data_IF_338858841678
#
_entry.id   IF_338858841678
#
_cell.length_a   1.000
_cell.length_b   1.000
_cell.length_c   1.000
_cell.angle_alpha   90.00
_cell.angle_beta   90.00
_cell.angle_gamma   90.00
#
_symmetry.space_group_name_H-M   'P 1'
#
loop_
_entity.id
_entity.type
_entity.pdbx_description
1 polymer ?
#
# COMPACT_ATOMS: atom_id res chain seq x y z
N UNK A 1 -18.70 10.52 -23.44
CA UNK A 1 -18.44 10.69 -22.58
C UNK A 1 -17.37 10.77 -22.56
N UNK A 2 -17.67 10.80 -22.88
CA UNK A 2 -17.02 10.74 -22.34
C UNK A 2 -15.80 10.80 -21.11
N UNK A 3 -15.60 11.30 -20.60
CA UNK A 3 -15.61 11.20 -19.41
C UNK A 3 -15.35 10.05 -19.20
N UNK A 4 -14.16 9.75 -19.34
CA UNK A 4 -13.13 8.97 -19.09
C UNK A 4 -12.92 8.97 -17.51
N UNK A 5 -13.46 8.50 -16.18
CA UNK A 5 -12.63 8.47 -14.90
C UNK A 5 -11.64 7.38 -15.12
N UNK A 6 -10.24 8.25 -14.73
CA UNK A 6 -9.22 7.10 -14.33
C UNK A 6 -9.73 6.17 -13.24
N UNK A 7 -9.76 5.80 -13.18
CA UNK A 7 -9.48 4.83 -11.61
C UNK A 7 -9.16 3.68 -11.41
N UNK A 8 -8.23 3.76 -10.31
CA UNK A 8 -6.96 2.89 -9.79
C UNK A 8 -7.24 2.09 -9.05
N UNK A 9 -6.58 0.89 -8.94
CA UNK A 9 -6.65 -0.13 -7.83
C UNK A 9 -5.32 0.07 -7.08
N UNK A 10 -5.56 0.00 -5.97
CA UNK A 10 -4.55 0.51 -4.97
C UNK A 10 -4.22 -0.62 -3.71
N UNK A 11 -3.45 -1.05 -3.23
CA UNK A 11 -3.38 -2.27 -1.78
C UNK A 11 -2.78 -1.24 -1.04
N UNK A 12 -3.63 -1.23 0.42
CA UNK A 12 -3.13 -0.36 1.41
C UNK A 12 -2.62 -1.30 2.37
N UNK A 13 -1.49 -1.25 2.78
CA UNK A 13 -0.64 -1.97 3.72
C UNK A 13 -0.76 -1.16 4.92
N UNK A 14 -1.23 -1.60 6.07
CA UNK A 14 -1.38 -0.58 7.57
C UNK A 14 -2.49 0.39 7.10
N UNK A 15 -3.94 -0.01 8.42
CA UNK A 15 -4.67 0.71 8.32
C UNK A 15 -5.31 1.08 9.75
N UNK A 16 -4.11 2.10 10.35
CA UNK A 16 -4.18 3.01 11.13
C UNK A 16 -4.93 3.98 10.86
N UNK A 17 -4.67 4.98 11.76
CA UNK A 17 -5.23 6.24 11.44
C UNK A 17 -5.25 7.17 9.95
N UNK A 18 -4.13 6.93 9.21
CA UNK A 18 -3.80 7.46 7.87
C UNK A 18 -4.30 6.58 7.03
N UNK A 19 -3.75 5.46 7.09
CA UNK A 19 -4.39 4.39 5.81
C UNK A 19 -5.53 4.52 5.96
N UNK A 20 -6.77 4.46 6.74
CA UNK A 20 -7.77 4.22 6.33
C UNK A 20 -8.58 5.44 6.38
N UNK A 21 -7.90 6.84 6.47
CA UNK A 21 -8.66 7.82 5.74
C UNK A 21 -8.14 8.11 4.75
N UNK A 22 -7.41 7.44 4.12
CA UNK A 22 -6.59 7.54 2.39
C UNK A 22 -7.36 6.43 1.62
N UNK A 23 -7.76 5.16 2.62
CA UNK A 23 -8.62 3.94 1.70
C UNK A 23 -9.72 4.60 1.90
N UNK A 24 -10.21 4.97 2.59
CA UNK A 24 -12.10 5.45 2.65
C UNK A 24 -11.62 6.91 1.47
N UNK A 25 -10.84 7.49 1.99
CA UNK A 25 -10.88 8.97 0.35
C UNK A 25 -10.80 8.21 -0.87
N UNK A 26 -9.84 6.97 -1.10
CA UNK A 26 -9.85 6.84 -2.48
C UNK A 26 -11.04 5.63 -2.75
N UNK A 27 -11.94 4.86 -2.22
CA UNK A 27 -12.63 4.67 -2.34
C UNK A 27 -13.91 5.89 -2.90
N UNK A 28 -14.37 6.65 -2.53
CA UNK A 28 -15.41 7.81 -2.21
C UNK A 28 -14.73 8.35 -3.73
N UNK A 29 -13.96 8.76 -4.16
CA UNK A 29 -13.18 9.08 -5.23
C UNK A 29 -13.23 7.71 -6.88
N UNK A 30 -13.66 6.68 -6.40
CA UNK A 30 -14.22 6.03 -7.11
C UNK A 30 -13.38 4.97 -7.81
N UNK A 31 -12.01 4.84 -6.76
CA UNK A 31 -10.71 4.09 -6.64
C UNK A 31 -11.14 2.64 -6.12
N UNK A 32 -10.14 1.28 -6.21
CA UNK A 32 -10.61 0.19 -5.83
C UNK A 32 -9.41 0.23 -4.66
N UNK A 33 -10.03 -0.22 -3.22
CA UNK A 33 -8.81 -0.23 -2.62
C UNK A 33 -8.99 -1.58 -1.93
N UNK A 34 -7.66 -2.50 -1.96
CA UNK A 34 -7.87 -3.89 -1.11
C UNK A 34 -6.80 -3.67 0.02
N UNK A 35 -7.37 -3.53 1.29
CA UNK A 35 -6.36 -3.45 2.47
C UNK A 35 -5.82 -4.39 3.29
N UNK A 36 -5.00 -4.27 4.03
CA UNK A 36 -4.69 -5.03 5.06
C UNK A 36 -3.93 -4.64 6.14
N UNK A 37 -4.03 -4.75 7.22
CA UNK A 37 -3.31 -5.10 8.90
C UNK A 37 -3.49 -6.03 9.49
N UNK A 38 -2.40 -5.88 10.44
CA UNK A 38 -2.19 -7.30 11.18
C UNK A 38 -3.28 -7.16 12.37
N UNK A 39 -4.00 -6.06 12.34
CA UNK A 39 -5.71 -6.01 13.24
C UNK A 39 -6.02 -6.23 12.23
N UNK A 40 -6.96 -7.77 12.06
CA UNK A 40 -8.07 -7.70 11.51
C UNK A 40 -9.30 -6.84 12.00
N UNK A 41 -9.77 -6.49 12.93
CA UNK A 41 -10.72 -5.67 12.82
C UNK A 41 -10.65 -4.00 12.35
N UNK A 42 -9.24 -3.54 11.81
CA UNK A 42 -9.12 -2.82 10.92
C UNK A 42 -9.26 -2.71 9.84
N UNK A 43 -9.19 -3.99 9.61
CA UNK A 43 -9.93 -4.59 7.82
C UNK A 43 -10.93 -4.63 7.91
N UNK A 44 -11.91 -5.34 8.77
CA UNK A 44 -13.18 -5.50 8.97
C UNK A 44 -14.15 -4.24 8.76
N UNK A 45 -13.55 -3.30 10.05
CA UNK A 45 -14.56 -2.10 9.99
C UNK A 45 -14.33 -1.00 8.84
N UNK A 46 -13.23 -1.46 7.80
CA UNK A 46 -13.21 -0.80 6.35
C UNK A 46 -14.21 -1.06 5.40
N UNK A 47 -14.37 -2.71 5.11
CA UNK A 47 -15.40 -2.87 4.78
C UNK A 47 -16.83 -2.64 4.75
N UNK A 48 -16.99 -1.66 5.95
CA UNK A 48 -18.60 -1.01 5.30
C UNK A 48 -18.11 0.50 4.79
N UNK A 49 -16.89 0.78 4.47
CA UNK A 49 -16.76 1.92 3.91
C UNK A 49 -16.32 1.44 1.98
N UNK A 50 -16.31 0.03 1.98
CA UNK A 50 -16.16 -0.28 0.54
C UNK A 50 -14.83 -0.88 0.25
N UNK A 51 -13.62 -0.86 1.49
CA UNK A 51 -12.85 -1.08 1.05
C UNK A 51 -12.81 -2.70 1.53
N UNK A 52 -11.97 -3.45 0.31
CA UNK A 52 -12.05 -4.69 -0.23
C UNK A 52 -10.75 -5.35 1.50
N UNK A 53 -11.41 -5.75 2.24
CA UNK A 53 -10.43 -6.67 2.85
C UNK A 53 -9.78 -7.78 2.59
N UNK A 54 -8.45 -7.91 2.68
CA UNK A 54 -7.18 -9.01 2.79
C UNK A 54 -6.80 -9.80 4.14
N UNK A 55 -6.63 -11.03 4.04
CA UNK A 55 -6.07 -11.73 4.94
C UNK A 55 -4.29 -11.43 5.30
N UNK A 56 -3.93 -11.48 4.03
CA UNK A 56 -2.60 -11.83 4.35
C UNK A 56 -1.96 -10.89 2.96
N UNK A 57 -0.93 -10.15 3.23
CA UNK A 57 -0.19 -9.74 2.07
C UNK A 57 -0.03 -10.14 1.01
N UNK A 58 -0.40 -12.14 0.50
CA UNK A 58 -0.15 -12.58 -0.93
C UNK A 58 -2.02 -12.31 -0.97
N UNK A 59 -2.89 -12.87 -0.25
CA UNK A 59 -3.73 -12.20 -0.31
C UNK A 59 -4.64 -10.69 -1.37
N UNK A 60 -3.71 -10.45 -0.36
CA UNK A 60 -4.03 -8.44 -0.85
C UNK A 60 -2.90 -8.58 -2.24
N UNK A 61 -1.77 -8.54 -3.04
CA UNK A 61 -1.32 -8.83 -4.12
C UNK A 61 -2.07 -9.74 -5.25
N UNK A 62 -2.83 -10.47 -4.49
CA UNK A 62 -3.50 -11.67 -5.80
C UNK A 62 -4.74 -10.84 -6.19
N UNK A 63 -5.02 -10.47 -5.00
CA UNK A 63 -6.86 -9.15 -5.50
C UNK A 63 -6.32 -7.83 -6.38
N UNK A 64 -5.04 -7.62 -6.73
CA UNK A 64 -4.78 -6.51 -7.62
C UNK A 64 -4.62 -6.55 -8.84
N UNK A 65 -4.55 -5.63 -9.97
CA UNK A 65 -4.58 -6.22 -11.43
C UNK A 65 -2.95 -5.71 -11.35
N UNK A 66 -2.80 -6.12 -12.18
CA UNK A 66 -1.06 -5.97 -12.69
C UNK A 66 -1.09 -4.69 -13.72
N UNK A 67 -0.09 -3.88 -13.89
CA UNK A 67 1.04 -3.54 -12.34
C UNK A 67 0.57 -3.18 -11.45
N UNK A 68 0.69 -3.79 -9.78
CA UNK A 68 0.03 -3.47 -9.08
C UNK A 68 1.04 -2.32 -8.52
N UNK A 69 -0.04 -1.21 -7.65
CA UNK A 69 0.41 -0.48 -6.45
C UNK A 69 0.07 -0.82 -4.90
N UNK A 70 1.42 -0.40 -4.15
CA UNK A 70 0.60 -1.33 -2.86
C UNK A 70 1.31 0.07 -2.13
N UNK A 71 0.85 0.61 -1.27
CA UNK A 71 1.54 1.75 -0.41
C UNK A 71 0.95 1.21 1.18
N UNK A 72 2.47 1.43 1.76
CA UNK A 72 2.70 0.80 2.53
C UNK A 72 2.46 2.46 4.10
N UNK A 73 1.67 2.31 4.75
CA UNK A 73 1.71 2.90 6.04
C UNK A 73 1.71 2.50 7.62
N UNK A 74 2.77 1.34 7.16
CA UNK A 74 2.88 1.12 8.62
C UNK A 74 4.25 1.75 9.61
N UNK A 75 4.50 1.72 10.74
CA UNK A 75 5.20 2.75 11.25
C UNK A 75 6.87 2.50 10.94
N UNK A 76 7.70 3.37 10.80
CA UNK A 76 8.90 3.03 10.39
C UNK A 76 10.02 2.15 10.67
N UNK A 77 11.25 1.86 10.16
CA UNK A 77 11.95 0.52 10.98
C UNK A 77 11.37 -0.80 10.55
N UNK A 78 11.28 -1.63 11.76
CA UNK A 78 11.17 -2.98 11.27
C UNK A 78 9.79 -3.37 10.73
N UNK A 79 8.97 -2.98 11.03
CA UNK A 79 7.53 -3.35 10.35
C UNK A 79 7.62 -2.98 8.65
N UNK A 80 8.47 -1.81 8.29
CA UNK A 80 8.46 -1.30 7.58
C UNK A 80 8.95 -2.56 6.25
N UNK A 81 10.00 -2.92 6.79
CA UNK A 81 11.20 -3.84 6.38
C UNK A 81 10.78 -5.01 6.35
N UNK A 82 9.76 -5.45 7.21
CA UNK A 82 9.26 -6.64 6.78
C UNK A 82 8.36 -6.53 6.01
N UNK A 83 7.36 -5.59 5.61
CA UNK A 83 6.32 -5.80 4.93
C UNK A 83 7.06 -5.66 3.47
N UNK A 84 7.97 -4.88 2.83
CA UNK A 84 8.95 -4.67 1.73
C UNK A 84 9.56 -5.90 1.30
N UNK A 85 9.94 -6.73 2.54
CA UNK A 85 10.95 -7.97 2.62
C UNK A 85 9.97 -9.00 1.60
N UNK A 86 8.49 -9.00 2.31
CA UNK A 86 7.31 -9.85 2.04
C UNK A 86 6.92 -9.47 0.61
N UNK A 87 6.69 -8.57 0.40
CA UNK A 87 6.13 -7.67 -0.52
C UNK A 87 7.40 -8.23 -2.20
N UNK A 88 8.72 -7.77 -1.60
CA UNK A 88 9.46 -7.85 -2.90
C UNK A 88 9.55 -9.11 -3.17
N UNK A 89 9.32 -10.30 -2.70
CA UNK A 89 8.97 -11.35 -3.48
C UNK A 89 7.56 -11.88 -4.05
N UNK A 90 6.35 -11.25 -3.36
CA UNK A 90 4.92 -11.90 -3.87
C UNK A 90 4.62 -10.57 -5.18
N UNK A 91 5.88 -9.46 -5.29
CA UNK A 91 5.13 -8.46 -6.29
C UNK A 91 6.12 -8.77 -7.79
N UNK A 92 5.65 -8.16 -8.56
CA UNK A 92 6.70 -8.72 -10.01
C UNK A 92 7.07 -7.34 -10.48
N UNK A 93 7.87 -7.32 -11.71
CA UNK A 93 8.27 -6.57 -12.37
C UNK A 93 7.67 -5.43 -12.88
N UNK A 94 7.70 -4.31 -13.24
CA UNK A 94 6.87 -3.44 -13.30
C UNK A 94 5.76 -2.87 -12.03
N UNK A 95 5.83 -3.22 -11.03
CA UNK A 95 4.85 -3.14 -9.74
C UNK A 95 5.80 -2.08 -9.24
N UNK A 96 4.54 -1.56 -8.25
CA UNK A 96 5.25 -0.19 -7.22
C UNK A 96 4.93 -0.39 -5.82
N UNK A 97 5.97 -0.01 -5.27
CA UNK A 97 5.59 0.36 -3.71
C UNK A 97 5.84 1.52 -3.84
N UNK A 98 4.74 2.10 -2.21
CA UNK A 98 4.86 3.41 -2.01
C UNK A 98 4.83 3.68 -0.92
N UNK A 99 5.96 4.18 0.05
CA UNK A 99 6.01 3.89 1.40
C UNK A 99 5.63 5.34 1.90
N UNK A 100 4.75 5.67 2.37
CA UNK A 100 4.08 6.87 3.28
C UNK A 100 4.09 6.34 4.65
N UNK A 101 4.83 5.65 5.27
CA UNK A 101 4.77 6.06 6.47
C UNK A 101 6.22 6.70 7.53
N UNK A 102 6.83 7.65 6.76
CA UNK A 102 7.75 8.71 7.73
C UNK A 102 8.81 7.59 7.64
N UNK A 103 9.25 6.44 6.71
CA UNK A 103 10.94 6.19 7.25
C UNK A 103 12.16 6.88 6.63
N UNK A 104 12.97 6.36 7.27
CA UNK A 104 14.06 7.01 7.24
C UNK A 104 14.76 7.26 6.11
N UNK A 105 15.00 8.25 5.82
CA UNK A 105 15.63 8.32 4.08
C UNK A 105 16.75 7.43 3.74
N UNK A 106 17.68 6.74 4.98
CA UNK A 106 18.59 5.95 4.45
C UNK A 106 18.23 4.87 4.22
N UNK A 107 16.74 4.21 4.74
CA UNK A 107 15.75 3.03 5.17
C UNK A 107 15.57 2.98 3.78
N UNK A 108 14.90 4.24 3.02
CA UNK A 108 13.91 4.46 1.79
C UNK A 108 15.25 4.01 0.91
N UNK A 109 16.60 4.51 0.63
CA UNK A 109 17.29 4.50 -0.02
C UNK A 109 17.69 2.69 -0.45
N UNK A 110 17.98 2.17 0.83
CA UNK A 110 18.22 0.79 0.43
C UNK A 110 17.28 -0.19 0.73
N UNK A 111 15.64 0.50 0.52
CA UNK A 111 14.66 0.31 -0.03
C UNK A 111 14.44 -0.22 -1.67
N UNK A 112 15.16 1.26 -1.87
CA UNK A 112 15.06 1.66 -3.30
C UNK A 112 16.06 0.53 -4.34
N UNK A 113 16.95 0.25 -3.50
CA UNK A 113 18.05 -0.60 -4.26
C UNK A 113 17.83 -1.83 -4.36
N UNK A 114 17.32 -2.08 -3.20
CA UNK A 114 16.69 -3.59 -2.98
C UNK A 114 15.52 -3.96 -4.22
N UNK A 115 15.01 -2.89 -3.85
CA UNK A 115 13.55 -3.30 -5.11
C UNK A 115 13.88 -2.92 -6.25
N UNK A 116 15.03 -2.26 -6.58
CA UNK A 116 15.82 -1.99 -7.84
C UNK A 116 16.36 -3.71 -8.89
N UNK A 117 16.47 -4.58 -8.23
CA UNK A 117 17.12 -5.54 -8.73
C UNK A 117 15.69 -6.35 -9.15
N UNK A 118 14.77 -6.18 -8.49
CA UNK A 118 13.33 -6.79 -8.83
C UNK A 118 12.77 -6.51 -9.75
N UNK A 119 13.38 -4.71 -10.46
CA UNK A 119 12.86 -4.03 -11.49
C UNK A 119 11.20 -3.76 -10.57
N UNK A 120 10.75 -3.33 -9.03
CA UNK A 120 10.21 -3.21 -8.70
C UNK A 120 10.32 -1.37 -8.20
N UNK A 121 9.31 -0.45 -8.49
CA UNK A 121 9.52 1.03 -8.12
C UNK A 121 9.15 0.86 -6.94
N UNK A 122 10.43 1.98 -6.54
CA UNK A 122 9.72 2.29 -4.72
C UNK A 122 9.70 3.67 -5.07
N UNK A 123 8.71 4.48 -4.20
CA UNK A 123 8.26 5.48 -3.98
C UNK A 123 8.19 6.53 -2.62
N UNK A 124 8.86 7.17 -2.59
CA UNK A 124 8.88 7.54 -0.94
C UNK A 124 7.77 9.13 -0.62
N UNK A 125 6.93 8.87 -0.12
CA UNK A 125 6.01 9.82 0.30
C UNK A 125 6.04 10.24 1.26
N UNK A 126 6.59 11.98 1.53
CA UNK A 126 6.44 12.51 2.72
C UNK A 126 4.99 12.76 3.16
N UNK A 127 4.96 12.16 4.19
CA UNK A 127 3.37 12.71 4.89
C UNK A 127 3.19 13.31 6.10
N UNK A 128 3.86 14.88 5.90
CA UNK A 128 3.62 15.85 6.68
C UNK A 128 2.74 16.09 7.64
N UNK A 129 2.58 15.97 8.99
CA UNK A 129 1.61 16.12 9.52
C UNK A 129 1.20 14.69 10.53
N UNK A 130 2.03 13.92 10.13
CA UNK A 130 1.64 12.26 10.27
C UNK A 130 1.97 12.58 12.08
N UNK A 131 1.64 13.14 12.70
CA UNK A 131 1.42 12.97 14.53
C UNK A 131 0.16 13.06 14.41
#
# INVERSE_FOLDING_TARGET
>A
MAEQELTVSIGMVGLGRMGANLSRRAVAAGHTVVGFDRNLDSVSSLGAHGVQGAGSLEELVEALPSPRTVWIMVPAGAPTQNVVDELSSLLQVGDTIIDGGNSYYRDDIAHSQQLAAARISFIDVGTSGGV
#
